data_IF_043905069024
#
_entry.id   IF_043905069024
#
_cell.length_a   1.000
_cell.length_b   1.000
_cell.length_c   1.000
_cell.angle_alpha   90.00
_cell.angle_beta   90.00
_cell.angle_gamma   90.00
#
_symmetry.space_group_name_H-M   'P 1'
#
loop_
_entity.id
_entity.type
_entity.pdbx_description
1 polymer ?
#
# COMPACT_ATOMS: atom_id res chain seq x y z
N UNK A 1 -16.14 47.24 -8.42
CA UNK A 1 -15.61 46.25 -7.19
C UNK A 1 -16.22 45.10 -6.82
N UNK A 2 -16.08 44.02 -7.78
CA UNK A 2 -17.17 43.14 -8.01
C UNK A 2 -16.05 41.81 -6.77
N UNK A 3 -16.06 41.87 -5.48
CA UNK A 3 -15.82 40.56 -4.49
C UNK A 3 -16.48 38.94 -4.71
N UNK A 4 -15.95 38.68 -6.25
CA UNK A 4 -15.85 37.40 -6.00
C UNK A 4 -15.66 36.00 -5.25
N UNK A 5 -17.10 36.37 -4.27
CA UNK A 5 -17.10 35.21 -3.20
C UNK A 5 -17.03 33.73 -4.27
N UNK A 6 -16.11 33.13 -4.79
CA UNK A 6 -15.98 32.03 -5.35
C UNK A 6 -15.92 30.85 -3.93
N UNK A 7 -17.26 30.23 -4.19
CA UNK A 7 -17.43 29.42 -3.37
C UNK A 7 -16.44 27.97 -3.14
N UNK A 8 -15.62 27.70 -2.33
CA UNK A 8 -15.04 26.75 -2.37
C UNK A 8 -15.50 25.43 -2.49
N UNK A 9 -16.00 24.92 -4.03
CA UNK A 9 -16.20 23.72 -4.51
C UNK A 9 -15.02 22.67 -3.74
N UNK A 10 -15.68 22.00 -3.08
CA UNK A 10 -15.13 20.94 -2.36
C UNK A 10 -15.22 19.93 -3.39
N UNK A 11 -14.22 19.19 -3.96
CA UNK A 11 -14.03 18.43 -4.95
C UNK A 11 -14.49 17.37 -4.35
N UNK A 12 -15.92 16.70 -4.96
CA UNK A 12 -16.51 15.12 -4.84
C UNK A 12 -16.54 14.09 -6.05
N UNK A 13 -16.06 13.30 -5.44
CA UNK A 13 -16.37 12.06 -5.71
C UNK A 13 -17.48 11.15 -5.85
N UNK A 14 -18.32 10.77 -7.33
CA UNK A 14 -19.57 10.04 -6.80
C UNK A 14 -19.15 8.48 -6.58
N UNK A 15 -19.51 7.92 -6.18
CA UNK A 15 -19.50 6.37 -5.59
C UNK A 15 -18.75 5.54 -7.04
N UNK A 16 -19.27 5.89 -8.52
CA UNK A 16 -18.63 5.36 -9.45
C UNK A 16 -17.48 5.42 -10.00
N UNK A 17 -17.46 6.86 -9.48
CA UNK A 17 -16.17 7.77 -10.14
C UNK A 17 -14.72 7.02 -9.05
N UNK A 18 -15.26 7.10 -8.12
CA UNK A 18 -14.51 6.41 -6.91
C UNK A 18 -13.93 5.15 -7.31
N UNK A 19 -15.23 4.27 -7.46
CA UNK A 19 -14.70 2.85 -7.69
C UNK A 19 -13.72 2.42 -8.85
N UNK A 20 -14.06 3.69 -9.87
CA UNK A 20 -13.08 3.62 -10.93
C UNK A 20 -11.55 4.05 -10.66
N UNK A 21 -11.36 5.15 -10.01
CA UNK A 21 -10.21 5.43 -9.32
C UNK A 21 -9.32 4.36 -8.58
N UNK A 22 -10.21 3.79 -8.01
CA UNK A 22 -9.81 2.66 -6.88
C UNK A 22 -9.71 0.96 -7.65
N UNK A 23 -10.16 1.35 -8.67
CA UNK A 23 -9.75 -0.36 -9.94
C UNK A 23 -11.00 -1.32 -9.30
N UNK A 24 -11.70 -0.76 -8.64
CA UNK A 24 -12.71 -1.48 -7.73
C UNK A 24 -14.20 -1.46 -8.11
N UNK A 25 -14.80 -2.84 -7.74
CA UNK A 25 -16.96 -2.76 -8.02
C UNK A 25 -17.09 -1.56 -6.40
N UNK A 26 -18.18 -1.27 -7.10
CA UNK A 26 -19.08 -0.26 -6.33
C UNK A 26 -19.47 -0.80 -5.51
N UNK A 27 -19.86 -1.87 -5.28
CA UNK A 27 -20.12 -2.92 -3.85
C UNK A 27 -19.32 -2.57 -2.81
N UNK A 28 -17.59 -2.62 -3.09
CA UNK A 28 -16.45 -2.48 -2.40
C UNK A 28 -16.56 -1.07 -1.85
N UNK A 29 -16.75 -0.04 -2.30
CA UNK A 29 -17.12 1.34 -2.23
C UNK A 29 -18.32 0.85 -1.05
N UNK A 30 -19.47 0.99 -0.97
CA UNK A 30 -20.44 0.57 -0.11
C UNK A 30 -20.08 -0.10 1.52
N UNK A 31 -19.11 -1.21 0.75
CA UNK A 31 -19.06 -1.90 2.54
C UNK A 31 -17.49 -1.15 2.73
N UNK A 32 -16.82 -0.65 2.14
CA UNK A 32 -16.01 0.23 2.89
C UNK A 32 -16.59 1.44 4.14
N UNK A 33 -17.23 2.14 2.96
CA UNK A 33 -18.38 3.31 3.76
C UNK A 33 -18.82 2.57 5.66
N UNK A 34 -19.50 1.86 5.25
CA UNK A 34 -20.44 0.78 5.90
C UNK A 34 -19.20 0.12 7.43
N UNK A 35 -18.30 0.01 6.64
CA UNK A 35 -17.21 -0.26 7.74
C UNK A 35 -16.12 0.67 8.46
N UNK A 36 -16.65 2.22 8.08
CA UNK A 36 -15.94 3.49 8.86
C UNK A 36 -15.11 3.83 7.72
N UNK A 37 -14.41 3.01 7.14
CA UNK A 37 -13.33 3.64 6.21
C UNK A 37 -13.39 5.26 5.45
N UNK A 38 -14.48 5.42 5.16
CA UNK A 38 -14.83 6.56 3.84
C UNK A 38 -16.20 6.84 4.62
N UNK A 39 -16.16 8.30 4.84
CA UNK A 39 -17.31 9.04 4.72
C UNK A 39 -17.92 9.94 3.65
N UNK A 40 -19.68 9.60 3.56
CA UNK A 40 -20.64 10.65 2.02
C UNK A 40 -20.88 11.83 2.89
N UNK A 41 -20.47 12.69 1.93
CA UNK A 41 -20.83 14.42 2.35
C UNK A 41 -22.16 14.40 2.86
N UNK A 42 -22.53 15.22 4.09
CA UNK A 42 -23.74 14.83 4.56
C UNK A 42 -24.67 15.84 3.37
N UNK A 43 -26.13 15.72 3.83
CA UNK A 43 -27.23 16.45 3.31
C UNK A 43 -26.99 16.98 1.66
N UNK A 44 -26.24 16.03 0.91
CA UNK A 44 -26.05 16.99 -0.79
C UNK A 44 -26.97 15.83 -1.12
N UNK A 45 -28.07 16.59 -1.90
CA UNK A 45 -29.56 16.23 -2.81
C UNK A 45 -29.03 15.91 -3.58
N UNK A 46 -28.87 13.95 -4.06
CA UNK A 46 -29.16 13.13 -5.26
C UNK A 46 -27.86 12.53 -5.19
N UNK A 47 -26.92 11.94 -5.52
CA UNK A 47 -25.89 11.50 -5.66
C UNK A 47 -25.04 11.52 -4.48
N UNK A 48 -24.37 9.78 -3.99
CA UNK A 48 -23.70 9.69 -2.73
C UNK A 48 -22.45 10.03 -3.53
N UNK A 49 -22.21 11.08 -3.18
CA UNK A 49 -20.60 12.17 -3.12
C UNK A 49 -20.16 11.60 -1.84
N UNK A 50 -18.42 11.74 -2.36
CA UNK A 50 -17.48 11.76 -0.97
C UNK A 50 -16.60 12.83 -1.51
N UNK A 51 -15.98 13.24 -0.02
CA UNK A 51 -14.81 14.51 -0.64
C UNK A 51 -13.65 13.97 -1.03
N UNK A 52 -12.68 14.46 -1.77
CA UNK A 52 -11.78 14.09 -2.40
C UNK A 52 -10.17 14.05 -1.01
N UNK A 53 -10.69 14.91 -0.63
CA UNK A 53 -9.55 15.44 0.41
C UNK A 53 -9.59 14.38 1.88
N UNK A 54 -10.59 13.81 1.65
CA UNK A 54 -11.12 12.28 2.65
C UNK A 54 -10.66 11.54 2.12
N UNK A 55 -10.39 10.95 0.71
CA UNK A 55 -10.41 9.80 -0.09
C UNK A 55 -8.77 9.93 -0.17
N UNK A 56 -8.04 11.20 -0.66
CA UNK A 56 -6.56 11.27 -0.19
C UNK A 56 -5.76 10.80 0.84
N UNK A 57 -6.64 11.59 2.01
CA UNK A 57 -6.02 11.10 3.35
C UNK A 57 -6.11 9.36 3.33
N UNK A 58 -6.93 9.07 3.19
CA UNK A 58 -7.04 7.46 3.08
C UNK A 58 -6.29 6.78 2.15
N UNK A 59 -6.37 7.51 0.99
CA UNK A 59 -5.13 6.81 0.08
C UNK A 59 -3.94 6.63 0.47
N UNK A 60 -3.18 7.76 0.95
CA UNK A 60 -1.98 8.27 1.87
C UNK A 60 -2.09 7.24 2.79
N UNK A 61 -1.37 5.85 2.76
CA UNK A 61 -1.03 5.56 4.45
C UNK A 61 -0.57 6.41 5.37
N UNK A 62 -0.84 6.83 6.21
CA UNK A 62 -0.45 7.53 7.20
C UNK A 62 1.23 6.81 7.45
N UNK A 63 2.04 7.59 7.01
CA UNK A 63 3.18 7.75 7.26
C UNK A 63 3.80 7.57 8.61
N UNK A 64 3.10 5.88 9.55
CA UNK A 64 3.71 5.67 10.47
C UNK A 64 4.87 6.08 11.05
N UNK A 65 5.23 7.07 11.61
CA UNK A 65 7.20 6.77 11.70
C UNK A 65 7.48 6.19 12.36
N UNK A 66 8.80 5.64 11.15
CA UNK A 66 9.41 4.59 11.72
C UNK A 66 9.87 4.40 12.77
N UNK A 67 9.85 3.47 14.12
CA UNK A 67 9.73 3.50 15.39
C UNK A 67 11.40 3.16 15.32
N UNK A 68 12.39 3.73 16.65
CA UNK A 68 13.17 2.47 17.37
C UNK A 68 13.50 1.26 16.82
N UNK A 69 12.22 0.84 17.58
CA UNK A 69 11.68 -0.87 17.56
C UNK A 69 11.72 -1.22 16.31
N UNK A 70 11.18 -0.50 15.10
CA UNK A 70 11.14 -1.11 13.95
C UNK A 70 12.41 -1.25 13.01
N UNK A 71 13.55 0.06 13.25
CA UNK A 71 14.75 -0.33 12.71
C UNK A 71 15.70 -1.81 13.56
N UNK A 72 15.72 -1.84 14.65
CA UNK A 72 15.96 -3.14 15.11
C UNK A 72 15.14 -4.10 14.59
N UNK A 73 13.87 -4.15 14.64
CA UNK A 73 13.97 -5.40 14.03
C UNK A 73 13.81 -5.84 12.45
N UNK A 74 13.89 -4.50 11.66
CA UNK A 74 14.92 -4.84 10.41
C UNK A 74 16.04 -4.78 10.16
N UNK A 75 16.65 -4.51 10.85
CA UNK A 75 18.21 -4.98 11.13
C UNK A 75 18.29 -6.20 11.68
N UNK A 76 17.63 -6.88 12.65
CA UNK A 76 17.61 -8.35 13.05
C UNK A 76 17.22 -9.44 11.96
N UNK A 77 16.29 -8.73 10.99
CA UNK A 77 15.80 -9.22 9.74
C UNK A 77 16.81 -9.98 8.79
N UNK A 78 17.82 -7.94 8.57
CA UNK A 78 18.56 -8.51 6.95
C UNK A 78 20.06 -9.40 7.65
N UNK A 79 20.11 -8.76 8.52
CA UNK A 79 21.48 -9.99 10.17
C UNK A 79 20.74 -11.60 9.36
N UNK A 80 19.72 -12.32 9.63
CA UNK A 80 19.08 -13.48 9.71
C UNK A 80 19.15 -13.88 7.94
N UNK A 81 18.85 -12.62 7.35
CA UNK A 81 18.61 -13.28 5.42
C UNK A 81 20.11 -13.35 5.16
N UNK A 82 21.06 -12.39 5.24
CA UNK A 82 22.44 -12.42 4.86
C UNK A 82 23.14 -13.79 5.24
N UNK A 83 22.90 -14.16 6.66
CA UNK A 83 23.57 -15.31 7.20
C UNK A 83 23.09 -16.92 6.34
N UNK A 84 21.59 -16.84 6.03
CA UNK A 84 20.92 -17.56 4.89
C UNK A 84 21.43 -17.42 3.65
N UNK A 85 21.58 -16.12 3.07
CA UNK A 85 22.46 -16.10 2.32
C UNK A 85 23.63 -17.04 2.11
N UNK A 86 24.34 -16.72 2.71
CA UNK A 86 25.86 -16.97 3.07
C UNK A 86 25.92 -18.85 2.71
N UNK A 87 24.85 -19.27 4.13
CA UNK A 87 24.52 -20.52 3.87
C UNK A 87 24.41 -20.96 2.41
N UNK A 88 23.54 -20.79 2.03
CA UNK A 88 23.01 -21.24 0.98
C UNK A 88 24.03 -20.62 -0.28
N UNK A 89 24.65 -20.17 -0.60
CA UNK A 89 26.11 -19.47 -1.52
C UNK A 89 27.22 -20.86 -1.49
N UNK A 90 27.93 -20.77 0.15
CA UNK A 90 28.42 -22.02 0.43
C UNK A 90 28.19 -23.69 -0.12
N UNK A 91 26.75 -23.96 0.15
CA UNK A 91 26.53 -25.19 -0.12
C UNK A 91 26.49 -25.26 -1.64
N UNK A 92 26.00 -24.48 -2.27
CA UNK A 92 26.01 -23.98 -3.98
C UNK A 92 27.68 -24.59 -4.31
N UNK A 93 28.27 -23.78 -3.70
CA UNK A 93 30.06 -24.00 -4.01
C UNK A 93 30.51 -25.61 -4.05
N UNK A 94 30.32 -26.14 -2.24
CA UNK A 94 30.93 -27.65 -2.01
C UNK A 94 30.05 -28.30 -3.01
N UNK A 95 28.51 -28.45 -3.38
CA UNK A 95 27.93 -28.70 -5.34
C UNK A 95 28.64 -28.80 -6.28
N UNK A 96 28.96 -27.76 -6.66
CA UNK A 96 29.42 -27.51 -7.69
C UNK A 96 31.10 -28.10 -7.78
N UNK A 97 31.43 -28.05 -6.74
CA UNK A 97 32.57 -28.81 -6.51
C UNK A 97 32.91 -30.31 -6.54
N UNK A 98 31.84 -30.80 -6.00
CA UNK A 98 31.34 -32.22 -5.95
C UNK A 98 31.18 -32.59 -7.18
N UNK A 99 30.32 -31.94 -7.94
CA UNK A 99 29.54 -32.35 -9.26
C UNK A 99 31.08 -32.69 -10.53
N UNK A 100 31.79 -31.38 -9.91
CA UNK A 100 32.95 -31.16 -10.49
C UNK A 100 34.30 -32.43 -10.91
N UNK A 101 34.08 -33.08 -9.70
CA UNK A 101 34.96 -34.22 -9.30
C UNK A 101 34.39 -35.53 -9.67
N UNK A 102 33.04 -35.61 -9.76
CA UNK A 102 32.74 -36.62 -10.00
C UNK A 102 32.52 -36.60 -11.76
N UNK A 103 32.13 -35.44 -12.81
CA UNK A 103 32.36 -35.36 -13.90
C UNK A 103 33.78 -35.87 -14.34
N UNK A 104 34.41 -35.58 -13.97
CA UNK A 104 36.43 -35.38 -13.87
C UNK A 104 37.13 -37.43 -13.68
N UNK A 105 35.78 -38.05 -12.66
CA UNK A 105 35.84 -39.39 -12.56
C UNK A 105 35.46 -40.17 -13.42
N UNK A 106 34.18 -39.88 -14.58
CA UNK A 106 33.51 -40.81 -15.74
C UNK A 106 34.43 -40.69 -16.83
#
# INVERSE_FOLDING_TARGET
METKNSAIRVATLTRKQLAERWHCDVHTIIRFENEGHIHRCPNVAGQVQYPIEEIERGETPERKPVTAHDIVRLERRIKQLEKVLEKKENTLTELKESLTLLVKSL
#
